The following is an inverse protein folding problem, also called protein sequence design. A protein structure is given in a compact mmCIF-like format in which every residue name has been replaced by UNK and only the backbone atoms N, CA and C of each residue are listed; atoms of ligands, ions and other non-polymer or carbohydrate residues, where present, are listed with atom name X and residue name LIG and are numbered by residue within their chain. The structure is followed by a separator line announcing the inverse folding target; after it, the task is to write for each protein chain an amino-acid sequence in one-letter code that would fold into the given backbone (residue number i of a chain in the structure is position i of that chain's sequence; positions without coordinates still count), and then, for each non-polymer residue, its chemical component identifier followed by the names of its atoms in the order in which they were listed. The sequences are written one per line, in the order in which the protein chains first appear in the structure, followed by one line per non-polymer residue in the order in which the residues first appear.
data_IF_609278726631
#
_entry.id   IF_609278726631
#
_cell.length_a   1.000
_cell.length_b   1.000
_cell.length_c   1.000
_cell.angle_alpha   90.00
_cell.angle_beta   90.00
_cell.angle_gamma   90.00
#
_symmetry.space_group_name_H-M   'P 1'
#
loop_
_entity.id
_entity.type
_entity.pdbx_description
1 polymer ?
#
# COMPACT_ATOMS: atom_id res chain seq x y z
N UNK A 1 -28.20 9.17 -9.04
CA UNK A 1 -27.24 8.98 -8.05
C UNK A 1 -26.03 10.16 -9.10
N UNK A 2 -25.43 11.29 -8.60
CA UNK A 2 -24.47 11.98 -8.83
C UNK A 2 -23.18 10.97 -8.61
N UNK A 3 -22.50 10.69 -10.02
CA UNK A 3 -21.67 9.68 -10.31
C UNK A 3 -20.39 10.77 -9.45
N UNK A 4 -19.90 9.83 -8.39
CA UNK A 4 -18.59 9.94 -7.76
C UNK A 4 -17.32 9.57 -8.09
N UNK A 5 -16.56 10.63 -8.95
CA UNK A 5 -15.26 9.96 -9.67
C UNK A 5 -14.47 9.19 -8.31
N UNK A 6 -13.89 8.28 -8.35
CA UNK A 6 -12.49 7.46 -7.25
C UNK A 6 -11.36 8.02 -8.01
N UNK A 7 -10.46 8.65 -7.47
CA UNK A 7 -9.07 8.23 -7.34
C UNK A 7 -8.56 7.19 -6.35
N UNK A 8 -7.87 6.31 -7.40
CA UNK A 8 -7.56 5.08 -6.69
C UNK A 8 -6.19 4.45 -7.17
N UNK A 9 -5.96 4.01 -5.74
CA UNK A 9 -4.64 3.19 -6.10
C UNK A 9 -4.45 1.82 -5.95
N UNK A 10 -3.98 0.77 -6.37
CA UNK A 10 -3.57 -0.64 -5.75
C UNK A 10 -2.65 -1.19 -5.87
N UNK A 11 -2.31 -1.91 -4.57
CA UNK A 11 -1.15 -1.88 -4.98
C UNK A 11 -1.43 -4.07 -4.52
N UNK A 12 -0.50 -4.98 -4.87
CA UNK A 12 -1.00 -6.12 -5.20
C UNK A 12 0.63 -6.46 -5.44
N UNK A 13 0.63 -8.10 -4.06
CA UNK A 13 1.57 -8.92 -3.92
C UNK A 13 1.59 -9.84 -4.04
N UNK A 14 2.68 -11.07 -3.49
CA UNK A 14 2.00 -12.42 -3.28
C UNK A 14 1.22 -12.48 -2.31
N UNK A 15 0.49 -12.50 -1.98
CA UNK A 15 -0.07 -12.97 -0.89
C UNK A 15 -0.99 -11.86 -0.11
N UNK A 16 -0.97 -10.63 -0.97
CA UNK A 16 -1.62 -9.33 -0.49
C UNK A 16 -2.25 -8.38 -1.64
N UNK A 17 -3.19 -8.04 -1.14
CA UNK A 17 -3.73 -6.64 -1.99
C UNK A 17 -4.20 -5.45 -1.15
N UNK A 18 -3.87 -3.98 -1.34
CA UNK A 18 -4.65 -3.58 -1.01
C UNK A 18 -4.96 -1.93 -1.79
N UNK A 19 -5.93 -1.84 -1.63
CA UNK A 19 -6.84 -0.75 -2.53
C UNK A 19 -6.85 0.16 -1.53
N UNK A 20 -6.14 1.60 -2.17
CA UNK A 20 -6.50 3.01 -1.52
C UNK A 20 -7.58 3.99 -2.67
N UNK A 21 -8.59 4.62 -2.14
CA UNK A 21 -9.45 5.40 -2.48
C UNK A 21 -10.15 6.35 -2.09
N UNK A 22 -10.41 7.58 -2.35
CA UNK A 22 -10.67 9.06 -2.46
C UNK A 22 -11.82 9.28 -3.51
N UNK A 23 -13.17 9.52 -2.51
CA UNK A 23 -13.89 10.25 -3.41
C UNK A 23 -13.52 11.84 -4.27
N UNK A 24 -13.61 12.15 -5.22
CA UNK A 24 -13.51 13.68 -5.88
C UNK A 24 -14.85 13.65 -5.75
N UNK A 25 -15.52 14.94 -5.38
CA UNK A 25 -16.40 15.58 -5.51
C UNK A 25 -17.21 15.96 -6.60
N UNK A 26 -18.23 15.70 -7.62
CA UNK A 26 -18.51 16.29 -8.42
C UNK A 26 -19.55 17.46 -8.17
N UNK A 27 -19.42 18.27 -9.07
CA UNK A 27 -19.92 19.75 -8.82
C UNK A 27 -20.79 19.90 -9.69
N UNK A 28 -21.97 20.23 -10.13
CA UNK A 28 -23.31 21.23 -10.91
C UNK A 28 -23.00 22.34 -10.94
N UNK A 29 -22.42 22.65 -10.82
CA UNK A 29 -21.76 24.18 -11.02
C UNK A 29 -21.24 24.03 -12.41
N UNK A 30 -21.15 25.66 -13.13
CA UNK A 30 -20.86 26.21 -14.53
C UNK A 30 -19.49 25.28 -15.10
N UNK A 31 -18.73 24.95 -16.16
CA UNK A 31 -17.88 24.04 -16.57
C UNK A 31 -16.63 24.41 -16.01
N UNK A 32 -16.54 25.67 -15.47
CA UNK A 32 -15.19 26.22 -15.42
C UNK A 32 -15.16 26.36 -14.07
N UNK A 33 -16.12 26.65 -12.97
CA UNK A 33 -16.13 26.59 -11.78
C UNK A 33 -16.04 24.49 -11.00
N UNK A 34 -17.04 24.57 -11.60
CA UNK A 34 -16.62 22.33 -12.06
C UNK A 34 -14.99 21.65 -11.94
N UNK A 35 -14.68 22.56 -12.80
CA UNK A 35 -13.26 21.97 -13.08
C UNK A 35 -12.22 22.66 -12.20
N UNK A 36 -12.37 23.32 -11.75
CA UNK A 36 -11.55 23.90 -10.64
C UNK A 36 -11.90 23.44 -9.47
N UNK A 37 -12.92 23.34 -9.05
CA UNK A 37 -13.29 22.31 -7.87
C UNK A 37 -12.49 21.29 -8.19
N UNK A 38 -12.41 20.45 -9.10
CA UNK A 38 -11.89 19.08 -9.35
C UNK A 38 -10.80 19.28 -9.46
N UNK A 39 -9.80 19.60 -9.75
CA UNK A 39 -8.72 19.78 -9.71
C UNK A 39 -7.95 20.59 -8.44
N UNK A 40 -8.86 21.29 -7.53
CA UNK A 40 -8.31 21.57 -6.12
C UNK A 40 -8.49 20.38 -5.44
N UNK A 41 -9.61 19.46 -5.64
CA UNK A 41 -9.87 17.96 -4.93
C UNK A 41 -9.04 17.53 -5.37
N UNK A 42 -8.23 17.00 -6.41
CA UNK A 42 -6.94 16.38 -7.03
C UNK A 42 -5.60 16.86 -6.56
N UNK A 43 -5.37 18.55 -6.23
CA UNK A 43 -4.79 18.90 -5.62
C UNK A 43 -4.13 18.79 -4.10
N UNK A 44 -5.17 18.71 -3.77
CA UNK A 44 -5.26 17.79 -2.07
C UNK A 44 -5.54 15.71 -1.92
N UNK A 45 -5.78 14.98 -2.70
CA UNK A 45 -6.08 13.96 -2.64
C UNK A 45 -4.89 13.33 -3.17
N UNK A 46 -4.29 13.81 -4.07
CA UNK A 46 -3.50 12.95 -4.47
C UNK A 46 -1.78 12.96 -3.42
N UNK A 47 -1.57 14.12 -2.71
CA UNK A 47 -0.65 14.10 -1.79
C UNK A 47 -1.11 12.72 -0.53
N UNK A 48 -2.21 13.11 -0.14
CA UNK A 48 -2.95 12.38 0.65
C UNK A 48 -2.93 10.99 0.25
N UNK A 49 -2.90 10.40 -0.48
CA UNK A 49 -3.12 9.30 -1.11
C UNK A 49 -1.67 8.51 -1.34
N UNK A 50 -0.18 9.42 -1.53
CA UNK A 50 0.86 9.13 -1.76
C UNK A 50 1.29 9.03 -0.62
N UNK A 51 0.95 10.03 0.21
CA UNK A 51 1.38 9.61 2.26
C UNK A 51 1.21 8.20 2.81
N UNK A 52 -0.77 8.16 2.40
CA UNK A 52 -1.16 6.56 2.86
C UNK A 52 -0.19 5.71 1.85
N UNK A 53 0.16 5.78 0.83
CA UNK A 53 0.82 4.37 0.50
C UNK A 53 2.32 4.39 0.93
N UNK A 54 3.07 5.31 0.95
CA UNK A 54 4.38 5.73 1.98
C UNK A 54 4.46 5.06 3.48
N UNK A 55 3.34 5.48 3.91
CA UNK A 55 2.84 4.93 5.22
C UNK A 55 2.76 3.21 5.10
N UNK A 56 2.13 2.95 4.44
CA UNK A 56 1.81 1.05 4.03
C UNK A 56 2.93 0.42 3.81
N UNK A 57 3.88 0.49 2.56
CA UNK A 57 4.61 0.45 2.08
C UNK A 57 6.00 0.25 3.07
N UNK A 58 6.10 1.42 4.22
CA UNK A 58 7.17 1.22 4.97
C UNK A 58 6.98 0.59 6.03
N UNK A 59 5.59 0.29 6.72
CA UNK A 59 4.95 -0.71 7.10
C UNK A 59 5.63 -2.00 7.03
N UNK A 60 5.22 -2.23 5.92
CA UNK A 60 5.18 -3.86 5.20
C UNK A 60 6.67 -4.18 5.23
N UNK A 61 7.47 -2.99 4.92
CA UNK A 61 9.21 -3.43 4.54
C UNK A 61 10.07 -3.48 6.21
N UNK A 62 9.14 -2.92 7.21
CA UNK A 62 9.91 -3.40 9.07
C UNK A 62 9.14 -4.33 9.23
N UNK A 63 7.82 -4.99 8.55
CA UNK A 63 7.20 -5.94 8.78
C UNK A 63 8.17 -7.80 8.51
N UNK A 64 8.51 -6.94 6.80
CA UNK A 64 9.42 -8.28 6.51
C UNK A 64 10.53 -8.48 6.73
N UNK A 65 11.00 -7.06 7.12
CA UNK A 65 12.87 -7.29 8.09
C UNK A 65 12.84 -8.02 9.36
N UNK A 66 11.56 -7.84 10.07
CA UNK A 66 11.82 -8.33 11.25
C UNK A 66 11.78 -10.42 10.92
N UNK A 67 10.49 -10.65 10.00
CA UNK A 67 10.31 -11.91 9.28
C UNK A 67 11.80 -12.56 9.03
N UNK A 68 12.67 -11.64 8.47
CA UNK A 68 14.23 -11.88 7.86
C UNK A 68 15.35 -12.19 8.76
N UNK A 69 15.38 -10.94 10.30
CA UNK A 69 15.97 -11.53 10.52
C UNK A 69 15.60 -12.34 11.84
N UNK A 70 14.50 -12.61 12.03
CA UNK A 70 14.23 -14.13 13.05
C UNK A 70 14.70 -15.39 12.00
N UNK A 71 14.40 -15.32 11.00
CA UNK A 71 14.97 -16.36 9.94
C UNK A 71 16.14 -16.95 9.82
N UNK A 72 17.17 -15.91 9.92
CA UNK A 72 18.61 -15.33 9.85
C UNK A 72 18.92 -15.93 11.10
N UNK A 73 18.16 -15.55 12.36
CA UNK A 73 18.55 -15.91 13.71
C UNK A 73 18.44 -17.42 13.62
N UNK A 74 17.79 -18.15 13.53
CA UNK A 74 16.90 -19.69 13.50
C UNK A 74 18.24 -20.57 12.65
N UNK A 75 18.56 -19.84 11.02
CA UNK A 75 19.37 -20.55 10.54
C UNK A 75 20.92 -20.31 11.42
N UNK A 76 21.25 -19.44 11.74
CA UNK A 76 22.35 -19.42 12.87
C UNK A 76 22.81 -20.14 13.91
N UNK A 77 21.29 -20.22 14.90
CA UNK A 77 21.32 -20.89 15.95
C UNK A 77 21.28 -22.42 15.20
N UNK A 78 21.04 -23.10 13.91
CA UNK A 78 21.54 -24.44 13.94
C UNK A 78 22.74 -25.17 12.86
N UNK A 79 23.53 -23.49 12.96
CA UNK A 79 25.25 -24.04 12.33
C UNK A 79 26.07 -24.43 13.41
N UNK A 80 26.17 -25.66 13.50
CA UNK A 80 27.04 -26.33 14.10
C UNK A 80 26.49 -27.98 14.37
N UNK A 81 25.12 -28.47 14.53
CA UNK A 81 24.23 -29.71 14.08
C UNK A 81 24.32 -29.83 12.79
N UNK A 82 24.91 -31.37 12.04
CA UNK A 82 24.90 -31.70 11.52
C UNK A 82 23.52 -32.42 11.31
N UNK A 83 22.31 -31.82 10.62
CA UNK A 83 21.18 -31.93 10.94
C UNK A 83 21.24 -32.92 8.76
N UNK A 84 21.67 -34.13 9.68
CA UNK A 84 21.05 -35.37 8.50
C UNK A 84 19.71 -35.81 8.41
N UNK A 85 19.31 -35.26 7.18
CA UNK A 85 18.08 -35.44 7.09
C UNK A 85 18.33 -37.58 6.74
N UNK A 86 17.78 -37.68 7.29
CA UNK A 86 17.44 -39.24 7.07
C UNK A 86 16.64 -39.69 5.91
N UNK A 87 17.40 -39.46 5.26
CA UNK A 87 16.04 -40.41 4.03
C UNK A 87 15.42 -41.68 4.72
N UNK A 88 14.40 -41.52 4.34
CA UNK A 88 13.23 -42.33 4.67
C UNK A 88 11.84 -42.78 3.42
#
# INVERSE_FOLDING_TARGET
MPDSLALQAVYTAPGATQTFQHAIPTSNADPFAAKQAHLTSLQTLVPQLQDQVNVFLTARMEEDKGKISEKEAKEEANYGEEVVEDDA
#
